data_IF_925951375801
#
_entry.id   IF_925951375801
#
_cell.length_a   1.000
_cell.length_b   1.000
_cell.length_c   1.000
_cell.angle_alpha   90.00
_cell.angle_beta   90.00
_cell.angle_gamma   90.00
#
_symmetry.space_group_name_H-M   'P 1'
#
loop_
_entity.id
_entity.type
_entity.pdbx_description
1 polymer ?
#
# COMPACT_ATOMS: atom_id res chain seq x y z
N UNK A 1 10.81 -29.68 -3.47
CA UNK A 1 11.16 -28.60 -2.18
C UNK A 1 10.78 -27.63 -2.59
N UNK A 2 9.73 -26.86 -1.81
CA UNK A 2 9.28 -25.87 -1.52
C UNK A 2 10.41 -24.60 -1.03
N UNK A 3 10.92 -23.68 -1.59
CA UNK A 3 11.82 -23.11 -1.42
C UNK A 3 10.66 -21.96 -1.01
N UNK A 4 11.16 -22.03 0.74
CA UNK A 4 9.89 -20.89 1.72
C UNK A 4 10.76 -19.25 0.93
N UNK A 5 9.40 -17.80 0.42
CA UNK A 5 10.29 -16.83 0.85
C UNK A 5 11.28 -16.41 1.38
N UNK A 6 12.32 -15.86 1.07
CA UNK A 6 12.97 -15.18 2.26
C UNK A 6 12.61 -14.29 3.26
N UNK A 7 12.81 -14.61 4.54
CA UNK A 7 11.98 -13.71 5.60
C UNK A 7 12.26 -12.28 5.11
N UNK A 8 12.04 -11.14 5.56
CA UNK A 8 12.16 -9.86 5.53
C UNK A 8 13.02 -9.60 6.74
N UNK A 9 14.22 -8.93 6.65
CA UNK A 9 14.15 -8.51 8.28
C UNK A 9 14.02 -7.01 8.77
N UNK A 10 13.29 -7.55 9.74
CA UNK A 10 12.48 -6.47 10.75
C UNK A 10 13.68 -5.82 11.73
N UNK A 11 13.50 -4.17 11.53
CA UNK A 11 14.44 -3.04 12.29
C UNK A 11 13.32 -2.15 12.68
N UNK A 12 13.73 -1.77 14.13
CA UNK A 12 13.27 -1.04 14.94
C UNK A 12 14.18 0.04 15.52
N UNK A 13 13.38 1.03 15.71
CA UNK A 13 14.23 2.46 16.12
C UNK A 13 15.26 2.80 15.22
N UNK A 14 14.99 3.24 14.03
CA UNK A 14 15.62 3.39 12.92
C UNK A 14 15.68 4.84 12.77
N UNK A 15 16.69 5.17 13.05
CA UNK A 15 17.43 6.31 12.78
C UNK A 15 17.98 7.01 11.48
N UNK A 16 18.58 7.66 11.22
CA UNK A 16 19.40 8.10 10.49
C UNK A 16 20.60 7.41 9.84
N UNK A 17 21.07 7.45 10.87
CA UNK A 17 22.64 7.08 10.71
C UNK A 17 22.60 5.68 10.24
N UNK A 18 21.31 4.67 11.30
CA UNK A 18 21.46 3.18 11.29
C UNK A 18 20.76 2.90 9.57
N UNK A 19 20.01 3.91 9.46
CA UNK A 19 19.49 3.59 7.95
C UNK A 19 20.67 3.58 7.16
N UNK A 20 21.65 4.59 7.05
CA UNK A 20 22.56 4.99 6.11
C UNK A 20 23.47 3.84 6.11
N UNK A 21 23.96 3.61 7.18
CA UNK A 21 25.10 3.17 7.30
C UNK A 21 25.48 1.27 7.73
N UNK A 22 24.13 1.42 8.10
CA UNK A 22 23.70 0.16 8.25
C UNK A 22 22.84 -0.91 7.45
N UNK A 23 21.31 -0.28 7.13
CA UNK A 23 20.31 -0.82 6.51
C UNK A 23 20.51 -0.38 4.67
N UNK A 24 21.22 0.42 4.43
CA UNK A 24 21.34 0.89 3.11
C UNK A 24 21.91 -0.19 1.99
N UNK A 25 23.27 -0.10 3.23
CA UNK A 25 24.60 -0.90 2.77
C UNK A 25 24.23 -1.96 1.93
N UNK A 26 23.62 -2.81 2.85
CA UNK A 26 22.96 -4.04 2.65
C UNK A 26 22.30 -4.90 1.45
N UNK A 27 21.89 -3.63 0.69
CA UNK A 27 21.26 -4.07 -0.39
C UNK A 27 20.49 -4.58 -0.61
N UNK A 28 19.44 -5.36 0.37
CA UNK A 28 18.73 -6.09 0.55
C UNK A 28 17.03 -5.28 1.36
N UNK A 29 16.19 -6.67 0.61
CA UNK A 29 14.25 -5.77 1.35
C UNK A 29 14.79 -5.94 2.74
N UNK A 30 13.73 -4.55 3.69
CA UNK A 30 13.84 -3.99 4.97
C UNK A 30 12.09 -3.96 5.07
N UNK A 31 11.89 -4.22 6.46
CA UNK A 31 11.29 -3.90 7.37
C UNK A 31 11.47 -2.78 8.40
N UNK A 32 10.69 -1.20 8.35
CA UNK A 32 11.36 -0.70 9.36
C UNK A 32 10.10 0.25 10.40
N UNK A 33 10.01 -1.17 11.34
CA UNK A 33 9.12 -1.21 12.11
C UNK A 33 8.70 -0.07 13.14
N UNK A 34 7.56 0.46 12.98
CA UNK A 34 6.98 1.61 14.17
C UNK A 34 8.01 2.82 13.75
N UNK A 35 8.20 3.46 12.61
CA UNK A 35 9.04 4.43 12.37
C UNK A 35 8.26 5.69 12.70
N UNK A 36 7.05 5.27 11.79
CA UNK A 36 6.16 5.88 11.70
C UNK A 36 5.05 6.18 12.45
N UNK A 37 5.07 5.75 13.32
CA UNK A 37 3.95 5.60 14.48
C UNK A 37 3.02 6.50 15.07
N UNK A 38 3.61 7.71 15.04
CA UNK A 38 3.22 9.19 15.84
C UNK A 38 2.61 9.67 14.61
N UNK A 39 2.32 9.49 13.46
CA UNK A 39 1.51 10.31 12.23
C UNK A 39 0.26 10.19 12.67
N UNK A 40 -0.18 11.53 12.65
CA UNK A 40 -1.80 11.39 12.46
C UNK A 40 -2.46 10.25 12.07
N UNK A 41 -2.35 10.43 10.91
CA UNK A 41 -2.58 9.02 9.49
C UNK A 41 -2.27 7.57 10.79
N UNK A 42 -1.50 7.20 11.17
CA UNK A 42 -1.05 6.05 11.40
C UNK A 42 -1.92 5.85 13.16
N UNK A 43 -2.24 6.96 13.70
CA UNK A 43 -2.69 6.77 14.62
C UNK A 43 -4.19 6.83 14.75
N UNK A 44 -4.98 7.06 13.77
CA UNK A 44 -6.40 7.08 13.08
C UNK A 44 -6.20 5.58 12.68
N UNK A 45 -5.51 5.24 12.03
CA UNK A 45 -5.74 3.78 11.38
C UNK A 45 -5.54 2.90 12.50
N UNK A 46 -4.47 2.99 13.69
CA UNK A 46 -4.75 2.18 15.00
C UNK A 46 -6.23 2.17 15.34
N UNK A 47 -6.92 3.09 15.31
CA UNK A 47 -8.51 3.17 15.96
C UNK A 47 -9.17 1.89 15.11
N UNK A 48 -9.33 2.37 13.86
CA UNK A 48 -9.59 1.44 12.56
C UNK A 48 -9.71 1.73 11.35
N UNK A 49 -9.76 0.92 10.38
CA UNK A 49 -9.84 1.29 8.88
C UNK A 49 -10.69 2.59 8.68
N UNK A 50 -11.92 2.25 9.13
CA UNK A 50 -12.79 3.34 9.08
C UNK A 50 -11.93 5.00 8.91
N UNK A 51 -11.61 5.03 10.75
CA UNK A 51 -10.89 5.90 11.15
C UNK A 51 -9.76 6.48 10.19
N UNK A 52 -8.52 5.74 9.55
CA UNK A 52 -8.23 5.99 8.19
C UNK A 52 -8.93 6.26 7.61
N UNK A 53 -9.87 6.05 6.60
CA UNK A 53 -10.33 5.76 5.41
C UNK A 53 -10.83 7.70 6.18
N UNK A 54 -11.76 7.96 6.93
CA UNK A 54 -12.47 9.20 7.11
C UNK A 54 -10.67 10.66 7.12
N UNK A 55 -9.86 10.02 7.68
CA UNK A 55 -8.66 10.88 7.69
C UNK A 55 -8.03 11.25 6.48
N UNK A 56 -8.25 10.52 6.35
CA UNK A 56 -7.44 10.43 4.06
C UNK A 56 -8.68 11.51 3.25
N UNK A 57 -9.80 10.89 3.56
CA UNK A 57 -11.18 11.95 3.01
C UNK A 57 -10.98 13.72 3.35
N UNK A 58 -10.42 14.22 4.67
CA UNK A 58 -10.82 15.28 5.16
C UNK A 58 -9.97 15.97 4.30
N UNK A 59 -8.39 15.28 3.26
CA UNK A 59 -7.92 15.87 2.43
C UNK A 59 -8.28 15.93 1.05
N UNK A 60 -9.50 15.01 0.61
CA UNK A 60 -9.91 15.17 -0.67
C UNK A 60 -10.08 16.66 -1.39
N UNK A 61 -9.58 16.87 -1.98
CA UNK A 61 -9.74 17.83 -2.64
C UNK A 61 -11.04 18.10 -4.18
N UNK A 62 -11.73 16.66 -4.47
CA UNK A 62 -12.46 16.34 -5.27
C UNK A 62 -11.62 16.29 -6.99
N UNK A 63 -10.10 16.32 -6.57
CA UNK A 63 -9.63 15.72 -7.84
C UNK A 63 -9.86 14.75 -8.47
N UNK A 64 -9.60 14.40 -9.62
CA UNK A 64 -9.80 12.92 -10.36
C UNK A 64 -8.80 12.24 -9.97
N UNK A 65 -8.92 11.01 -9.73
CA UNK A 65 -7.51 9.94 -9.43
C UNK A 65 -7.85 9.18 -10.40
N UNK A 66 -6.64 8.87 -11.18
CA UNK A 66 -6.73 7.03 -11.80
C UNK A 66 -7.01 5.84 -10.90
N UNK A 67 -8.07 5.49 -11.76
CA UNK A 67 -8.23 4.26 -10.24
C UNK A 67 -8.60 2.94 -11.43
N UNK A 68 -8.10 2.23 -10.74
CA UNK A 68 -8.16 0.39 -11.51
C UNK A 68 -9.16 -0.30 -10.81
N UNK A 69 -10.43 -0.85 -11.42
CA UNK A 69 -11.25 -1.68 -10.78
C UNK A 69 -11.35 -2.99 -11.65
N UNK A 70 -11.23 -3.73 -10.65
CA UNK A 70 -11.53 -5.58 -10.80
C UNK A 70 -12.50 -6.07 -10.24
N UNK A 71 -13.16 -6.88 -11.06
CA UNK A 71 -14.25 -7.31 -10.86
C UNK A 71 -13.75 -8.79 -9.56
N UNK A 72 -14.53 -8.96 -8.75
CA UNK A 72 -13.82 -10.19 -7.33
C UNK A 72 -13.70 -11.47 -8.13
N UNK A 73 -14.02 -11.91 -9.15
CA UNK A 73 -14.12 -12.91 -10.00
C UNK A 73 -12.44 -13.12 -10.43
N UNK A 74 -11.89 -11.94 -10.44
CA UNK A 74 -10.47 -12.00 -10.78
C UNK A 74 -9.17 -12.27 -9.66
N UNK A 75 -9.74 -12.62 -8.87
CA UNK A 75 -9.34 -13.14 -7.54
C UNK A 75 -8.08 -12.67 -7.06
N UNK A 76 -8.19 -10.75 -7.22
CA UNK A 76 -7.12 -10.04 -6.79
C UNK A 76 -6.34 -9.74 -7.96
N UNK A 77 -6.21 -10.17 -9.17
CA UNK A 77 -4.79 -10.26 -10.12
C UNK A 77 -5.41 -9.54 -11.13
N UNK A 78 -5.03 -8.19 -11.47
CA UNK A 78 -4.78 -7.16 -12.58
C UNK A 78 -3.82 -8.57 -13.47
N UNK A 79 -4.41 -8.44 -14.70
CA UNK A 79 -3.87 -8.97 -15.88
C UNK A 79 -4.56 -8.63 -17.27
N UNK A 80 -4.45 -9.63 -18.14
CA UNK A 80 -5.00 -10.11 -19.81
C UNK A 80 -5.94 -10.46 -18.78
N UNK A 81 -7.41 -11.00 -19.85
CA UNK A 81 -8.51 -11.47 -20.06
C UNK A 81 -7.45 -13.10 -20.64
N UNK A 82 -8.32 -14.34 -20.62
CA UNK A 82 -8.44 -15.17 -21.05
C UNK A 82 -8.02 -15.77 -22.54
N UNK A 83 -8.79 -14.90 -23.23
CA UNK A 83 -8.67 -14.74 -24.87
C UNK A 83 -7.47 -13.58 -25.05
N UNK A 84 -6.76 -13.03 -24.61
CA UNK A 84 -5.35 -12.01 -24.17
C UNK A 84 -5.96 -10.74 -25.66
N UNK A 85 -7.72 -10.40 -25.63
CA UNK A 85 -7.34 -9.17 -26.56
C UNK A 85 -8.34 -7.92 -25.74
N UNK A 86 -7.77 -8.13 -24.25
CA UNK A 86 -7.52 -7.21 -23.35
C UNK A 86 -7.28 -7.45 -21.99
N UNK A 87 -7.72 -6.18 -21.01
CA UNK A 87 -7.15 -6.80 -19.61
C UNK A 87 -8.38 -6.79 -19.26
N UNK A 88 -8.48 -7.51 -17.91
CA UNK A 88 -9.32 -7.82 -16.90
C UNK A 88 -9.95 -6.99 -15.80
N UNK A 89 -9.68 -5.74 -16.25
CA UNK A 89 -10.10 -4.39 -15.43
C UNK A 89 -10.31 -3.41 -16.32
N UNK A 90 -10.93 -2.28 -15.95
CA UNK A 90 -11.62 -1.26 -15.88
C UNK A 90 -10.27 0.02 -14.99
N UNK A 91 -10.20 0.89 -16.29
CA UNK A 91 -9.51 1.93 -16.31
C UNK A 91 -10.59 3.30 -15.77
N UNK A 92 -10.49 3.93 -14.97
CA UNK A 92 -11.38 5.13 -14.54
C UNK A 92 -10.94 6.07 -13.83
N UNK A 93 -11.98 7.10 -13.76
CA UNK A 93 -11.26 8.54 -12.83
C UNK A 93 -12.71 8.84 -11.92
N UNK A 94 -12.18 8.65 -10.77
CA UNK A 94 -12.68 8.92 -9.51
C UNK A 94 -12.32 9.61 -8.03
N UNK A 95 -12.61 10.27 -6.96
CA UNK A 95 -12.21 10.90 -6.34
C UNK A 95 -11.49 10.42 -5.26
N UNK A 96 -10.72 10.76 -4.07
CA UNK A 96 -10.24 10.21 -3.20
C UNK A 96 -11.23 9.51 -2.18
N UNK A 97 -12.37 10.40 -1.76
CA UNK A 97 -13.78 10.14 -1.22
C UNK A 97 -14.21 8.95 -2.15
N UNK A 98 -14.38 8.42 -3.15
CA UNK A 98 -15.44 7.75 -4.05
C UNK A 98 -14.49 6.54 -3.79
N UNK A 99 -13.08 6.27 -3.90
CA UNK A 99 -12.14 4.78 -3.40
C UNK A 99 -12.25 4.77 -2.29
N UNK A 100 -13.04 5.43 -1.37
CA UNK A 100 -12.74 4.98 0.37
C UNK A 100 -13.49 4.53 1.09
N UNK A 101 -15.12 4.69 -0.11
CA UNK A 101 -16.39 4.01 0.41
C UNK A 101 -16.31 2.57 -0.02
#
# INVERSE_FOLDING_TARGET
MTNALPVIKEWTRVDFNRFHNEIVPLGKPAVLRSLVSEWPMVKAAKESSAKSAAYLKSFDNNAPLYTIVGEPTINRRFFYRDDLQGVNFQRTQATLTTVLD
#
